data_IF_387191960571
#
_entry.id   IF_387191960571
#
_cell.length_a   1.000
_cell.length_b   1.000
_cell.length_c   1.000
_cell.angle_alpha   90.00
_cell.angle_beta   90.00
_cell.angle_gamma   90.00
#
_symmetry.space_group_name_H-M   'P 1'
#
loop_
_entity.id
_entity.type
_entity.pdbx_description
1 polymer ?
#
# COMPACT_ATOMS: atom_id res chain seq x y z
N UNK A 1 -34.23 -29.66 44.19
CA UNK A 1 -33.43 -28.83 44.25
C UNK A 1 -33.02 -29.02 42.98
N UNK A 2 -33.25 -29.10 41.53
CA UNK A 2 -32.21 -29.13 40.63
C UNK A 2 -31.87 -27.91 40.21
N UNK A 3 -30.25 -28.16 40.55
CA UNK A 3 -29.55 -27.40 39.79
C UNK A 3 -28.95 -27.23 38.61
N UNK A 4 -29.64 -26.15 38.07
CA UNK A 4 -28.89 -25.80 36.47
C UNK A 4 -27.50 -25.46 36.25
N UNK A 5 -26.81 -26.40 35.90
CA UNK A 5 -25.55 -26.33 35.99
C UNK A 5 -25.47 -25.49 33.98
N UNK A 6 -25.61 -24.08 34.04
CA UNK A 6 -25.57 -23.40 32.75
C UNK A 6 -23.41 -23.41 32.63
N UNK A 7 -23.23 -24.25 32.35
CA UNK A 7 -21.54 -24.64 31.76
C UNK A 7 -21.70 -23.09 30.89
N UNK A 8 -20.70 -22.49 31.24
CA UNK A 8 -20.24 -21.30 29.55
C UNK A 8 -19.46 -21.88 28.76
N UNK A 9 -18.61 -22.24 29.23
CA UNK A 9 -16.94 -22.82 29.23
C UNK A 9 -16.44 -23.32 28.00
N UNK A 10 -17.87 -23.41 27.03
CA UNK A 10 -17.27 -24.17 25.58
C UNK A 10 -17.72 -23.44 24.72
N UNK A 11 -18.83 -22.57 24.82
CA UNK A 11 -18.47 -21.09 23.83
C UNK A 11 -17.76 -20.08 22.96
N UNK A 12 -17.28 -19.81 24.80
CA UNK A 12 -15.98 -18.64 24.50
C UNK A 12 -14.81 -19.69 23.88
N UNK A 13 -14.35 -20.98 24.05
CA UNK A 13 -13.60 -21.22 23.46
C UNK A 13 -13.32 -21.65 21.75
N UNK A 14 -14.55 -22.09 21.09
CA UNK A 14 -14.98 -21.96 19.73
C UNK A 14 -15.00 -20.62 19.11
N UNK A 15 -15.54 -19.36 20.26
CA UNK A 15 -15.36 -18.29 19.41
C UNK A 15 -14.07 -17.72 19.37
N UNK A 16 -12.84 -17.53 20.15
CA UNK A 16 -11.92 -17.28 20.12
C UNK A 16 -11.40 -18.41 18.75
N UNK A 17 -11.85 -19.41 18.79
CA UNK A 17 -10.86 -20.29 17.80
C UNK A 17 -11.43 -19.47 16.26
N UNK A 18 -12.43 -19.13 16.07
CA UNK A 18 -12.92 -18.70 14.76
C UNK A 18 -12.41 -17.43 14.32
N UNK A 19 -12.14 -16.20 15.71
CA UNK A 19 -11.75 -15.06 15.29
C UNK A 19 -10.26 -14.92 14.64
N UNK A 20 -9.42 -16.32 15.61
CA UNK A 20 -7.69 -16.33 15.09
C UNK A 20 -8.13 -16.74 13.76
N UNK A 21 -8.68 -17.68 13.59
CA UNK A 21 -8.91 -18.47 11.92
C UNK A 21 -8.81 -17.04 11.43
N UNK A 22 -10.27 -15.71 11.68
CA UNK A 22 -10.73 -14.77 10.57
C UNK A 22 -9.43 -14.04 10.35
N UNK A 23 -8.65 -13.55 11.36
CA UNK A 23 -7.89 -13.05 11.56
C UNK A 23 -6.45 -12.81 11.05
N UNK A 24 -6.14 -14.89 10.86
CA UNK A 24 -5.43 -15.13 9.81
C UNK A 24 -5.62 -15.26 8.60
N UNK A 25 -6.66 -15.16 8.28
CA UNK A 25 -6.98 -15.03 6.81
C UNK A 25 -7.21 -13.91 6.36
N UNK A 26 -7.02 -11.98 7.11
CA UNK A 26 -6.88 -11.57 6.80
C UNK A 26 -5.62 -10.59 6.47
N UNK A 27 -5.05 -11.35 8.04
CA UNK A 27 -3.44 -10.97 7.46
C UNK A 27 -2.52 -11.66 6.20
N UNK A 28 -3.12 -13.03 5.60
CA UNK A 28 -2.79 -12.98 4.78
C UNK A 28 -3.05 -12.35 3.63
N UNK A 29 -4.06 -12.35 3.70
CA UNK A 29 -5.02 -11.37 2.51
C UNK A 29 -3.79 -9.84 2.78
N UNK A 30 -3.60 -9.03 3.43
CA UNK A 30 -2.56 -8.10 3.65
C UNK A 30 -1.55 -8.26 3.30
N UNK A 31 -0.87 -9.48 3.38
CA UNK A 31 0.38 -9.79 2.68
C UNK A 31 0.42 -9.67 1.54
N UNK A 32 -0.46 -10.47 0.82
CA UNK A 32 -0.76 -10.54 -0.72
C UNK A 32 -0.51 -9.42 -1.08
N UNK A 33 -1.48 -8.40 -0.91
CA UNK A 33 -1.57 -6.97 -1.50
C UNK A 33 -0.40 -6.00 -1.02
N UNK A 34 0.23 -6.19 0.13
CA UNK A 34 1.60 -5.54 0.43
C UNK A 34 2.66 -5.97 -0.71
N UNK A 35 2.93 -7.50 -1.03
CA UNK A 35 3.74 -7.66 -2.01
C UNK A 35 3.27 -7.46 -3.55
N UNK A 36 2.10 -7.24 -3.90
CA UNK A 36 1.48 -6.10 -5.07
C UNK A 36 1.79 -4.54 -4.72
N UNK A 37 1.70 -4.05 -4.22
CA UNK A 37 1.98 -3.23 -3.45
C UNK A 37 3.53 -2.56 -4.08
N UNK A 38 4.32 -3.45 -3.06
CA UNK A 38 5.85 -3.26 -3.41
C UNK A 38 6.09 -3.24 -4.94
N UNK A 39 5.47 -4.29 -5.63
CA UNK A 39 6.03 -4.51 -7.14
C UNK A 39 5.45 -3.67 -7.90
N UNK A 40 4.27 -2.83 -7.69
CA UNK A 40 3.79 -1.60 -8.28
C UNK A 40 4.63 -0.98 -8.43
N UNK A 41 5.38 -0.28 -7.03
CA UNK A 41 5.62 0.39 -6.53
C UNK A 41 7.57 0.64 -7.19
N UNK A 42 7.67 -0.47 -7.23
CA UNK A 42 9.03 -0.70 -8.23
C UNK A 42 9.11 -0.49 -9.49
N UNK A 43 8.21 -1.01 -9.87
CA UNK A 43 8.33 -0.67 -11.49
C UNK A 43 7.52 0.65 -11.61
N UNK A 44 6.66 1.27 -11.14
CA UNK A 44 6.35 2.57 -11.17
C UNK A 44 7.38 3.55 -11.19
N UNK A 45 8.90 3.52 -9.85
CA UNK A 45 10.02 3.82 -10.27
C UNK A 45 10.72 3.62 -11.08
N UNK A 46 11.14 2.74 -11.97
CA UNK A 46 11.65 2.18 -12.91
C UNK A 46 10.97 3.14 -13.88
N UNK A 47 10.12 3.10 -14.37
CA UNK A 47 9.64 3.88 -15.19
C UNK A 47 9.66 5.19 -14.68
N UNK A 48 9.48 5.59 -14.29
CA UNK A 48 9.91 7.51 -14.13
C UNK A 48 11.33 7.75 -14.27
N UNK A 49 12.08 6.92 -13.51
CA UNK A 49 13.63 6.85 -14.36
C UNK A 49 13.37 6.63 -15.18
N UNK A 50 13.31 6.46 -16.42
CA UNK A 50 13.09 6.03 -17.91
C UNK A 50 12.60 6.94 -18.32
N UNK A 51 11.58 7.56 -18.19
CA UNK A 51 10.65 8.36 -19.09
C UNK A 51 11.62 10.04 -18.21
N UNK A 52 12.32 10.39 -17.40
CA UNK A 52 13.11 11.35 -17.16
C UNK A 52 14.11 11.57 -17.82
N UNK A 53 15.07 9.93 -17.75
CA UNK A 53 16.41 9.92 -18.98
C UNK A 53 15.97 10.33 -20.05
N UNK A 54 14.98 10.03 -20.84
CA UNK A 54 14.75 10.08 -22.31
C UNK A 54 13.97 11.31 -22.31
N UNK A 55 13.33 11.91 -21.14
CA UNK A 55 13.21 13.71 -21.61
C UNK A 55 14.01 14.78 -21.63
N UNK A 56 15.15 14.41 -20.48
CA UNK A 56 16.38 14.82 -20.40
C UNK A 56 17.18 15.60 -21.96
N UNK A 57 17.00 16.98 -21.58
CA UNK A 57 17.42 18.19 -22.81
C UNK A 57 16.58 17.97 -24.16
N UNK A 58 15.39 17.37 -23.89
CA UNK A 58 14.70 17.71 -24.91
C UNK A 58 13.00 18.10 -24.66
N UNK A 59 12.87 19.13 -25.60
CA UNK A 59 11.03 19.26 -25.09
C UNK A 59 10.43 19.30 -23.98
N UNK A 60 10.56 17.90 -23.77
CA UNK A 60 9.11 16.93 -23.46
C UNK A 60 9.77 16.95 -21.80
N UNK A 61 10.70 17.34 -21.49
CA UNK A 61 11.55 17.88 -19.82
C UNK A 61 10.41 18.46 -19.22
N UNK A 62 9.59 19.55 -19.44
CA UNK A 62 8.74 20.30 -18.98
C UNK A 62 7.24 19.57 -18.74
N UNK A 63 6.66 18.35 -19.69
CA UNK A 63 5.85 17.59 -19.59
C UNK A 63 6.05 16.28 -18.75
N UNK A 64 7.62 15.92 -18.68
CA UNK A 64 7.91 15.02 -17.31
C UNK A 64 7.79 16.23 -16.26
N UNK A 65 8.29 16.75 -15.96
CA UNK A 65 7.72 17.62 -14.84
C UNK A 65 6.43 17.52 -14.35
N UNK A 66 5.57 18.30 -15.47
CA UNK A 66 4.43 18.24 -14.87
C UNK A 66 3.69 17.14 -14.65
N UNK A 67 4.18 16.05 -15.16
CA UNK A 67 3.25 14.67 -14.64
C UNK A 67 3.63 14.27 -13.27
N UNK A 68 5.33 14.58 -12.92
CA UNK A 68 5.63 14.20 -11.57
C UNK A 68 4.83 15.20 -10.90
N UNK A 69 4.46 16.51 -11.02
CA UNK A 69 3.68 17.58 -9.78
C UNK A 69 2.17 16.44 -9.91
N UNK A 70 1.62 16.46 -10.92
CA UNK A 70 0.37 15.98 -10.89
C UNK A 70 0.03 14.98 -9.97
N UNK A 71 1.27 14.26 -9.43
CA UNK A 71 1.15 12.85 -8.41
C UNK A 71 0.56 13.57 -7.24
N UNK A 72 0.82 14.58 -7.24
CA UNK A 72 0.14 15.11 -5.82
C UNK A 72 -1.43 15.55 -5.71
N UNK A 73 -1.88 15.14 -6.88
CA UNK A 73 -3.44 15.12 -7.10
C UNK A 73 -3.94 14.00 -6.99
N UNK A 74 -3.81 13.40 -7.46
CA UNK A 74 -3.75 11.71 -7.66
C UNK A 74 -4.09 11.42 -6.35
N UNK A 75 -2.77 11.45 -5.79
CA UNK A 75 -2.36 10.57 -4.36
C UNK A 75 -3.64 11.77 -2.96
N UNK A 76 -3.77 13.49 -3.38
CA UNK A 76 -4.55 13.54 -2.40
C UNK A 76 -5.71 13.15 -1.82
N UNK A 77 -6.57 12.23 -3.01
CA UNK A 77 -7.33 10.89 -3.01
C UNK A 77 -7.26 10.32 -0.79
N UNK A 78 -5.91 9.88 -0.67
CA UNK A 78 -5.88 9.55 0.47
C UNK A 78 -6.24 10.76 1.78
N UNK A 79 -6.13 11.95 1.49
CA UNK A 79 -5.85 12.85 2.60
C UNK A 79 -4.24 13.24 2.88
N UNK A 80 -3.83 13.33 3.85
CA UNK A 80 -2.56 14.25 4.34
C UNK A 80 -1.59 13.55 4.23
N UNK A 81 -2.08 11.71 4.61
CA UNK A 81 -1.44 10.28 4.15
C UNK A 81 -0.84 10.26 3.10
N UNK A 82 -1.59 10.64 2.02
CA UNK A 82 -1.99 10.41 0.39
C UNK A 82 -0.59 11.37 -0.18
N UNK A 83 -0.44 13.08 0.33
CA UNK A 83 0.29 13.93 0.02
C UNK A 83 1.89 12.75 0.43
N UNK A 84 1.62 12.22 1.96
CA UNK A 84 2.87 11.99 2.39
C UNK A 84 3.88 10.92 1.11
N UNK A 85 2.76 9.87 1.01
CA UNK A 85 2.78 8.83 0.21
C UNK A 85 3.17 9.59 -1.43
N UNK A 86 2.89 10.31 -2.30
CA UNK A 86 3.26 10.79 -3.00
C UNK A 86 4.67 11.33 -2.99
N UNK A 87 4.64 11.91 -1.98
CA UNK A 87 6.34 12.98 -2.00
C UNK A 87 7.57 11.53 -2.09
N UNK A 88 7.13 11.04 -1.60
CA UNK A 88 8.01 9.41 -0.56
C UNK A 88 7.98 8.81 -2.62
N UNK A 89 6.65 8.56 -3.28
CA UNK A 89 6.69 8.10 -4.38
C UNK A 89 7.58 8.97 -5.66
N UNK A 90 7.50 10.52 -5.21
CA UNK A 90 8.28 10.84 -6.67
C UNK A 90 9.65 10.97 -5.60
N UNK A 91 10.61 10.48 -4.73
CA UNK A 91 12.24 10.64 -4.09
C UNK A 91 12.64 9.22 -4.96
N UNK A 92 11.25 7.75 -4.64
CA UNK A 92 12.00 6.68 -5.54
C UNK A 92 12.30 6.87 -6.55
N UNK A 93 11.19 7.70 -7.33
CA UNK A 93 11.17 7.93 -8.63
C UNK A 93 12.67 8.84 -9.64
N UNK A 94 13.37 9.49 -8.28
CA UNK A 94 14.31 10.41 -8.76
C UNK A 94 15.87 9.69 -8.28
N UNK A 95 15.72 8.94 -7.32
CA UNK A 95 17.06 7.91 -6.68
C UNK A 95 17.34 6.96 -7.77
N UNK A 96 18.41 7.61 -8.43
CA UNK A 96 19.34 6.40 -8.76
C UNK A 96 19.71 5.26 -8.10
N UNK A 97 19.30 3.83 -8.44
CA UNK A 97 19.78 2.80 -7.80
C UNK A 97 21.19 2.94 -8.27
N UNK A 98 22.24 2.67 -7.12
CA UNK A 98 23.15 2.43 -7.35
C UNK A 98 23.87 0.87 -8.19
#
# INVERSE_FOLDING_TARGET
MTVQLDSPGLASVGEASSAEAELGELFEQIKELDAQLLAVIKRRSELVQRAGASAKGTDASREAQAEEMAVMGRFAELGTDGSTLAMTLLRLGRTRKA
#
